data_IF_461233666130
#
_entry.id   IF_461233666130
#
_cell.length_a   1.000
_cell.length_b   1.000
_cell.length_c   1.000
_cell.angle_alpha   90.00
_cell.angle_beta   90.00
_cell.angle_gamma   90.00
#
_symmetry.space_group_name_H-M   'P 1'
#
loop_
_entity.id
_entity.type
_entity.pdbx_description
1 polymer ?
#
# COMPACT_ATOMS: atom_id res chain seq x y z
N UNK A 1 2.41 20.62 -19.98
CA UNK A 1 1.43 19.83 -20.02
C UNK A 1 1.28 18.52 -18.83
N UNK A 2 0.28 18.37 -17.88
CA UNK A 2 -0.09 17.41 -17.22
C UNK A 2 -0.63 16.21 -18.32
N UNK A 3 -0.40 14.94 -18.16
CA UNK A 3 -0.78 14.01 -19.33
C UNK A 3 -1.33 12.84 -18.46
N UNK A 4 -2.02 12.93 -17.95
CA UNK A 4 -3.02 11.89 -17.02
C UNK A 4 -4.75 11.44 -17.92
N UNK A 5 -5.37 10.45 -17.71
CA UNK A 5 -6.50 10.27 -18.66
C UNK A 5 -7.13 10.96 -17.55
N UNK A 6 -7.22 11.46 -16.38
CA UNK A 6 -8.66 12.05 -15.41
C UNK A 6 -8.23 13.36 -15.66
N UNK A 7 -9.36 13.81 -15.98
CA UNK A 7 -9.91 14.92 -15.87
C UNK A 7 -10.24 16.00 -14.75
N UNK A 8 -9.26 17.03 -14.52
CA UNK A 8 -9.10 17.71 -12.86
C UNK A 8 -10.06 18.64 -12.94
N UNK A 9 -10.87 18.67 -11.85
CA UNK A 9 -11.98 19.23 -10.98
C UNK A 9 -11.40 20.84 -10.87
N UNK A 10 -11.93 21.77 -11.15
CA UNK A 10 -12.02 22.99 -11.41
C UNK A 10 -13.50 23.44 -10.59
N UNK A 11 -13.02 24.45 -9.87
CA UNK A 11 -13.98 25.33 -9.12
C UNK A 11 -14.12 26.47 -9.59
N UNK A 12 -15.26 26.85 -10.09
CA UNK A 12 -15.15 28.39 -11.04
C UNK A 12 -16.46 29.08 -9.84
N UNK A 13 -15.59 30.23 -9.32
CA UNK A 13 -15.96 31.55 -8.29
C UNK A 13 -15.11 32.79 -8.18
N UNK A 14 -15.87 33.42 -7.29
CA UNK A 14 -15.22 34.65 -6.72
C UNK A 14 -14.75 34.49 -5.20
N UNK A 15 -13.73 33.91 -4.85
CA UNK A 15 -12.76 33.51 -3.20
C UNK A 15 -12.47 34.67 -2.78
N UNK A 16 -13.14 35.86 -2.35
CA UNK A 16 -13.25 37.23 -2.03
C UNK A 16 -14.12 37.36 -0.95
N UNK A 17 -14.52 38.38 0.21
CA UNK A 17 -15.25 38.45 0.89
C UNK A 17 -16.31 39.48 0.29
N UNK A 18 -16.46 39.73 -1.11
CA UNK A 18 -17.06 40.79 -2.03
C UNK A 18 -18.27 40.23 -2.49
N UNK A 19 -19.33 40.75 -2.13
CA UNK A 19 -20.83 40.18 -2.73
C UNK A 19 -21.02 39.64 -4.29
N UNK A 20 -21.49 38.61 -4.80
CA UNK A 20 -21.27 38.66 -6.37
C UNK A 20 -22.01 39.78 -6.94
N UNK A 21 -21.00 40.20 -7.77
CA UNK A 21 -21.47 40.98 -8.72
C UNK A 21 -22.62 40.06 -9.92
N UNK A 22 -23.96 40.21 -9.84
CA UNK A 22 -24.80 39.70 -10.45
C UNK A 22 -25.13 40.73 -11.91
N UNK A 23 -24.98 42.16 -11.73
CA UNK A 23 -24.95 43.11 -12.51
C UNK A 23 -24.87 42.77 -13.74
N UNK A 24 -23.26 41.68 -14.38
CA UNK A 24 -23.15 41.35 -15.24
C UNK A 24 -22.95 40.04 -15.66
N UNK A 25 -23.50 38.93 -14.80
CA UNK A 25 -23.90 37.93 -15.10
C UNK A 25 -25.22 37.03 -13.58
N UNK A 26 -26.34 37.54 -13.90
CA UNK A 26 -27.49 37.08 -13.09
C UNK A 26 -27.44 35.75 -12.67
N UNK A 27 -26.85 34.29 -13.94
CA UNK A 27 -27.01 33.44 -13.69
C UNK A 27 -26.05 32.70 -12.92
N UNK A 28 -25.07 33.86 -13.02
CA UNK A 28 -23.65 32.81 -12.28
C UNK A 28 -23.60 33.32 -10.73
N UNK A 29 -24.41 33.51 -10.17
CA UNK A 29 -24.26 33.64 -8.63
C UNK A 29 -24.99 31.81 -8.07
N UNK A 30 -25.94 31.27 -8.78
CA UNK A 30 -26.18 30.52 -8.46
C UNK A 30 -25.07 29.08 -8.27
N UNK A 31 -24.50 29.12 -10.10
CA UNK A 31 -23.14 28.26 -9.97
C UNK A 31 -21.98 28.49 -9.11
N UNK A 32 -21.45 29.70 -8.80
CA UNK A 32 -20.46 30.17 -7.92
C UNK A 32 -21.15 29.83 -6.68
N UNK A 33 -22.26 29.89 -6.31
CA UNK A 33 -22.52 29.78 -4.54
C UNK A 33 -22.51 27.96 -4.41
N UNK A 34 -22.58 27.05 -5.68
CA UNK A 34 -22.49 25.79 -6.04
C UNK A 34 -21.35 25.86 -5.82
N UNK A 35 -20.48 26.06 -6.20
CA UNK A 35 -18.75 25.54 -6.37
C UNK A 35 -18.34 25.96 -5.81
N UNK A 36 -18.36 26.79 -4.94
CA UNK A 36 -17.62 27.31 -3.56
C UNK A 36 -18.03 26.53 -2.56
N UNK A 37 -19.37 25.95 -2.33
CA UNK A 37 -20.05 24.85 -1.94
C UNK A 37 -19.06 23.40 -1.82
N UNK A 38 -19.45 23.13 -2.74
CA UNK A 38 -18.24 22.03 -3.15
C UNK A 38 -16.83 21.79 -2.86
N UNK A 39 -16.18 23.32 -3.09
CA UNK A 39 -14.88 23.42 -2.74
C UNK A 39 -15.00 22.88 -1.15
N UNK A 40 -15.86 23.73 -0.63
CA UNK A 40 -15.31 23.94 0.85
C UNK A 40 -15.67 22.83 1.55
N UNK A 41 -16.96 21.85 0.82
CA UNK A 41 -17.15 20.42 1.47
C UNK A 41 -15.56 19.77 1.15
N UNK A 42 -14.97 19.78 -0.33
CA UNK A 42 -13.82 18.93 -0.57
C UNK A 42 -12.81 19.70 0.95
N UNK A 43 -12.91 20.65 0.93
CA UNK A 43 -11.83 21.18 1.57
C UNK A 43 -11.73 20.45 3.26
N UNK A 44 -13.28 20.45 3.46
CA UNK A 44 -13.73 19.81 5.18
C UNK A 44 -13.26 18.43 5.11
N UNK A 45 -13.63 17.66 3.88
CA UNK A 45 -13.39 16.13 3.21
C UNK A 45 -11.47 16.03 3.15
N UNK A 46 -10.50 17.09 3.08
CA UNK A 46 -9.33 16.43 3.07
C UNK A 46 -8.39 15.74 4.38
N UNK A 47 -8.55 15.77 6.03
CA UNK A 47 -8.62 15.16 6.65
C UNK A 47 -8.58 13.67 6.84
N UNK A 48 -9.93 13.52 6.57
CA UNK A 48 -10.49 12.53 6.50
C UNK A 48 -9.99 11.18 5.29
N UNK A 49 -9.74 11.97 4.00
CA UNK A 49 -9.07 11.48 2.90
C UNK A 49 -7.42 11.51 3.20
N UNK A 50 -7.16 11.89 3.94
CA UNK A 50 -5.58 11.81 4.41
C UNK A 50 -5.79 10.60 5.49
N UNK A 51 -6.48 9.88 6.17
CA UNK A 51 -6.46 9.18 7.41
C UNK A 51 -6.83 7.94 6.39
N UNK A 52 -7.87 7.80 5.56
CA UNK A 52 -7.71 6.90 4.46
C UNK A 52 -6.70 6.58 3.82
N UNK A 53 -6.01 7.75 2.89
CA UNK A 53 -4.41 7.36 2.44
C UNK A 53 -3.33 6.68 3.74
N UNK A 54 -3.37 7.22 4.80
CA UNK A 54 -2.12 6.82 6.36
C UNK A 54 -2.61 5.15 6.21
N UNK A 55 -4.06 5.25 5.94
CA UNK A 55 -5.04 3.38 6.78
C UNK A 55 -3.98 2.49 5.34
N UNK A 56 -4.48 3.09 3.92
CA UNK A 56 -3.95 2.16 2.81
C UNK A 56 -2.51 1.93 2.81
N UNK A 57 -1.47 2.98 3.14
CA UNK A 57 -0.35 3.01 2.92
C UNK A 57 0.21 1.80 3.95
N UNK A 58 -0.45 2.17 4.96
CA UNK A 58 -0.29 0.49 5.81
C UNK A 58 -0.40 -0.36 5.97
N UNK A 59 -1.78 -0.87 5.05
CA UNK A 59 -1.89 -1.83 4.64
C UNK A 59 -1.28 -2.35 3.58
N UNK A 60 -0.76 -1.71 2.90
CA UNK A 60 0.50 -2.11 1.59
C UNK A 60 1.40 -2.48 2.71
N UNK A 61 2.16 -2.13 3.51
CA UNK A 61 3.37 -2.27 4.46
C UNK A 61 3.08 -3.31 4.81
N UNK A 62 2.22 -4.07 5.46
CA UNK A 62 1.43 -5.03 6.25
C UNK A 62 1.94 -6.27 5.36
N UNK A 63 1.23 -6.02 4.31
CA UNK A 63 1.31 -6.92 3.16
C UNK A 63 2.44 -7.04 2.69
N UNK A 64 3.38 -6.54 1.63
CA UNK A 64 4.88 -6.60 1.80
C UNK A 64 5.69 -6.91 3.17
N UNK A 65 5.51 -6.54 4.26
CA UNK A 65 6.16 -7.62 5.44
C UNK A 65 5.86 -8.61 5.66
N UNK A 66 4.43 -9.25 5.72
CA UNK A 66 3.99 -10.46 5.33
C UNK A 66 4.74 -11.35 4.41
N UNK A 67 4.60 -10.78 3.04
CA UNK A 67 5.04 -11.84 2.02
C UNK A 67 6.38 -11.38 2.35
N UNK A 68 7.44 -10.62 2.59
CA UNK A 68 8.99 -10.54 2.71
C UNK A 68 9.18 -11.67 3.78
N UNK A 69 8.60 -11.87 5.22
CA UNK A 69 8.69 -12.73 5.56
C UNK A 69 8.26 -14.44 5.25
N UNK A 70 7.40 -14.39 4.76
CA UNK A 70 7.08 -15.80 3.50
C UNK A 70 8.38 -16.17 3.13
N UNK A 71 8.70 -15.23 1.91
CA UNK A 71 10.17 -14.86 0.81
C UNK A 71 11.26 -15.76 2.10
N UNK A 72 11.66 -14.94 3.09
CA UNK A 72 12.71 -14.89 4.14
C UNK A 72 12.77 -16.98 4.71
N UNK A 73 11.43 -17.12 5.17
CA UNK A 73 11.17 -18.08 5.78
C UNK A 73 11.63 -18.82 4.68
N UNK A 74 10.88 -19.31 3.08
CA UNK A 74 10.76 -20.48 2.45
C UNK A 74 12.69 -20.68 2.08
N UNK A 75 13.29 -19.29 1.76
CA UNK A 75 14.65 -19.37 1.73
C UNK A 75 15.19 -20.24 2.69
N UNK A 76 15.16 -19.97 3.82
CA UNK A 76 15.92 -20.51 5.12
C UNK A 76 15.13 -22.20 5.20
N UNK A 77 14.38 -22.96 4.71
CA UNK A 77 13.76 -23.56 4.46
C UNK A 77 14.56 -24.55 3.29
N UNK A 78 14.73 -23.71 2.07
CA UNK A 78 15.75 -24.51 1.49
C UNK A 78 17.05 -24.29 1.54
N UNK A 79 17.96 -24.69 2.68
CA UNK A 79 18.93 -24.58 3.08
C UNK A 79 19.34 -26.02 3.66
N UNK A 80 20.66 -26.22 3.52
CA UNK A 80 21.24 -28.01 3.79
C UNK A 80 21.66 -27.14 5.32
N UNK A 81 20.93 -28.06 6.24
CA UNK A 81 22.06 -28.05 7.73
C UNK A 81 22.88 -28.24 7.44
N UNK A 82 23.98 -28.87 7.11
CA UNK A 82 25.32 -29.56 7.22
C UNK A 82 26.24 -29.05 5.90
N UNK A 83 26.26 -29.59 5.26
CA UNK A 83 27.48 -29.62 3.97
C UNK A 83 26.71 -28.39 2.45
N UNK A 84 27.45 -28.02 2.07
CA UNK A 84 26.67 -27.21 0.81
C UNK A 84 26.27 -25.91 0.95
N UNK A 85 26.05 -25.38 2.01
CA UNK A 85 25.35 -23.98 2.13
C UNK A 85 25.51 -22.73 1.51
N UNK A 86 27.10 -22.50 0.84
CA UNK A 86 27.51 -21.75 -0.15
C UNK A 86 26.66 -21.83 -1.13
N UNK A 87 26.84 -23.17 -1.93
CA UNK A 87 26.15 -23.54 -3.31
C UNK A 87 25.20 -23.38 -3.23
N UNK A 88 24.03 -24.07 -2.19
CA UNK A 88 22.48 -23.62 -1.90
C UNK A 88 21.93 -22.64 -2.19
N UNK A 89 22.56 -21.02 -1.68
CA UNK A 89 22.25 -20.13 -1.70
C UNK A 89 22.54 -19.56 -2.92
N UNK A 90 23.88 -19.82 -3.23
CA UNK A 90 24.03 -19.11 -5.04
C UNK A 90 23.00 -19.64 -5.70
N UNK A 91 22.73 -21.25 -5.45
CA UNK A 91 21.61 -21.52 -6.44
C UNK A 91 20.30 -20.80 -6.19
N UNK A 92 20.30 -20.69 -5.09
CA UNK A 92 18.81 -20.20 -4.35
C UNK A 92 18.33 -18.53 -5.27
N UNK A 93 19.65 -17.80 -5.02
CA UNK A 93 20.10 -16.28 -5.89
C UNK A 93 19.87 -16.44 -6.88
N UNK A 94 20.60 -17.33 -7.65
CA UNK A 94 20.28 -17.38 -9.45
C UNK A 94 18.54 -17.68 -9.84
N UNK A 95 18.14 -18.87 -8.88
CA UNK A 95 16.63 -18.94 -9.60
C UNK A 95 15.78 -17.95 -8.62
N UNK A 96 16.37 -17.25 -8.27
CA UNK A 96 14.99 -16.18 -7.13
C UNK A 96 13.55 -16.00 -7.57
N UNK A 97 13.40 -16.05 -9.38
CA UNK A 97 12.33 -15.82 -9.62
C UNK A 97 11.41 -17.10 -9.55
N UNK A 98 11.64 -18.38 -9.41
CA UNK A 98 11.22 -19.32 -9.57
C UNK A 98 11.09 -19.73 -8.04
N UNK A 99 11.80 -19.03 -7.19
CA UNK A 99 11.88 -18.82 -4.98
C UNK A 99 10.33 -18.05 -5.39
N UNK A 100 10.45 -17.10 -5.79
CA UNK A 100 9.54 -16.01 -5.56
C UNK A 100 7.99 -16.79 -6.09
N UNK A 101 7.84 -17.31 -7.29
CA UNK A 101 7.11 -18.10 -7.79
C UNK A 101 6.51 -19.23 -6.97
N UNK A 102 7.27 -20.20 -6.20
CA UNK A 102 6.54 -21.05 -5.59
C UNK A 102 6.00 -20.70 -4.12
N UNK A 103 6.52 -19.21 -3.54
CA UNK A 103 5.91 -18.69 -2.44
C UNK A 103 4.75 -18.33 -2.75
N UNK A 104 4.49 -17.49 -3.77
CA UNK A 104 3.11 -16.58 -4.71
C UNK A 104 2.45 -18.33 -4.71
N UNK A 105 2.72 -18.91 -5.29
CA UNK A 105 1.36 -20.20 -5.42
C UNK A 105 0.74 -20.96 -3.78
N UNK A 106 2.02 -21.13 -3.12
CA UNK A 106 1.33 -21.69 -1.86
C UNK A 106 0.81 -21.24 -0.61
N UNK A 107 1.13 -19.60 -1.22
CA UNK A 107 -0.25 -18.61 -0.63
C UNK A 107 -0.86 -18.07 -1.14
N UNK A 108 -1.11 -18.03 -2.21
CA UNK A 108 -2.06 -17.95 -3.05
C UNK A 108 -1.99 -15.66 -3.25
N UNK A 109 -1.07 -15.13 -3.46
CA UNK A 109 0.17 -14.15 -3.33
C UNK A 109 -0.96 -13.51 -4.76
N UNK A 110 -0.86 -11.88 -4.75
CA UNK A 110 -0.77 -10.84 -5.79
C UNK A 110 0.41 -10.56 -5.81
N UNK A 111 0.71 -10.83 -7.47
CA UNK A 111 2.33 -10.17 -7.91
C UNK A 111 2.79 -9.15 -7.61
N UNK A 112 1.83 -8.17 -7.61
CA UNK A 112 2.56 -6.56 -7.56
C UNK A 112 2.76 -6.24 -5.87
N UNK A 113 2.47 -7.26 -5.19
CA UNK A 113 2.95 -7.32 -3.40
C UNK A 113 4.46 -7.68 -3.33
N UNK A 114 5.00 -8.17 -4.08
CA UNK A 114 6.43 -8.81 -4.24
C UNK A 114 7.22 -7.44 -4.52
N UNK A 115 8.71 -7.87 -3.78
CA UNK A 115 9.22 -6.29 -3.90
C UNK A 115 10.03 -6.74 -5.73
N UNK A 116 10.72 -5.90 -5.58
CA UNK A 116 11.71 -5.91 -6.90
C UNK A 116 12.89 -7.04 -7.29
N UNK A 117 12.73 -7.95 -7.75
CA UNK A 117 13.32 -9.15 -8.16
C UNK A 117 14.96 -9.07 -7.98
N UNK A 118 15.39 -7.83 -8.87
CA UNK A 118 17.10 -7.98 -8.77
C UNK A 118 17.64 -6.80 -7.59
N UNK A 119 16.35 -6.09 -6.93
CA UNK A 119 17.09 -5.20 -6.03
C UNK A 119 16.84 -6.44 -4.31
N UNK A 120 16.14 -7.05 -4.70
CA UNK A 120 15.78 -8.25 -3.38
C UNK A 120 17.21 -8.76 -3.63
N UNK A 121 17.82 -9.48 -4.74
CA UNK A 121 18.61 -10.26 -4.99
C UNK A 121 20.25 -9.67 -4.84
N UNK A 122 20.12 -8.62 -5.22
CA UNK A 122 21.64 -7.82 -4.44
C UNK A 122 21.20 -7.96 -3.06
N UNK A 123 20.15 -7.55 -2.78
CA UNK A 123 20.38 -6.89 -1.29
C UNK A 123 20.69 -8.75 -0.46
N UNK A 124 19.92 -9.18 -0.80
CA UNK A 124 19.79 -10.99 0.20
C UNK A 124 21.34 -11.27 0.14
N UNK A 125 22.66 -11.20 -1.31
CA UNK A 125 23.41 -11.66 -1.85
C UNK A 125 24.44 -11.55 -0.14
N UNK A 126 24.57 -10.20 0.25
CA UNK A 126 24.84 -9.70 1.35
C UNK A 126 24.85 -10.80 2.76
N UNK A 127 23.43 -11.71 2.89
CA UNK A 127 23.20 -12.59 4.05
C UNK A 127 23.75 -13.89 4.03
N UNK A 128 23.80 -14.12 5.05
CA UNK A 128 23.88 -15.63 5.54
C UNK A 128 22.47 -16.61 5.36
N UNK A 129 21.64 -17.18 4.28
CA UNK A 129 20.41 -17.77 4.42
C UNK A 129 19.94 -18.91 5.53
N UNK A 130 21.09 -19.78 5.90
CA UNK A 130 21.21 -20.32 7.61
C UNK A 130 21.16 -19.62 8.49
N UNK A 131 20.96 -18.73 8.71
CA UNK A 131 20.83 -17.69 10.02
C UNK A 131 19.15 -17.10 9.77
N UNK A 132 19.12 -17.33 8.63
CA UNK A 132 17.30 -16.68 8.63
C UNK A 132 16.51 -17.24 9.65
N UNK A 133 15.58 -16.54 10.19
CA UNK A 133 14.56 -16.85 11.23
C UNK A 133 13.04 -17.82 10.00
N UNK A 134 12.98 -18.93 10.83
CA UNK A 134 11.61 -19.52 10.57
C UNK A 134 10.08 -18.77 11.08
N UNK A 135 9.80 -18.08 9.85
CA UNK A 135 8.26 -17.63 10.21
C UNK A 135 7.43 -18.79 10.93
N UNK A 136 6.89 -18.39 11.93
CA UNK A 136 6.64 -19.13 13.24
C UNK A 136 4.80 -18.87 12.62
N UNK A 137 3.91 -19.61 13.21
CA UNK A 137 2.08 -19.43 13.26
C UNK A 137 2.14 -18.22 13.99
N UNK A 138 2.82 -17.87 14.73
CA UNK A 138 1.99 -17.20 15.89
C UNK A 138 2.01 -15.41 14.84
N UNK A 139 3.12 -15.28 14.22
CA UNK A 139 3.94 -14.10 13.40
C UNK A 139 3.20 -13.92 12.23
N UNK A 140 2.49 -15.56 11.54
CA UNK A 140 1.45 -15.25 10.89
C UNK A 140 -0.55 -15.22 10.88
N UNK A 141 -0.40 -15.60 11.91
CA UNK A 141 -1.99 -15.47 12.37
C UNK A 141 -1.90 -13.93 13.07
N UNK A 142 -0.72 -13.25 14.00
CA UNK A 142 -0.62 -11.63 13.65
C UNK A 142 -0.58 -10.80 12.47
N UNK A 143 -0.14 -11.24 11.25
CA UNK A 143 -0.33 -10.57 10.59
C UNK A 143 -1.72 -11.13 9.52
N UNK A 144 -2.43 -12.00 9.87
CA UNK A 144 -3.51 -12.77 9.45
C UNK A 144 -5.04 -11.16 10.27
N UNK A 145 -4.52 -11.23 11.57
CA UNK A 145 -5.49 -10.62 12.42
C UNK A 145 -5.66 -9.19 12.44
N UNK A 146 -3.97 -8.39 11.76
CA UNK A 146 -4.16 -7.07 11.46
C UNK A 146 -5.22 -6.92 9.90
N UNK A 147 -4.88 -7.63 9.12
CA UNK A 147 -5.38 -7.50 8.07
C UNK A 147 -7.00 -7.96 7.73
N UNK A 148 -7.28 -8.56 8.62
CA UNK A 148 -8.73 -9.16 8.75
C UNK A 148 -9.90 -8.54 9.53
N UNK A 149 -9.13 -7.85 11.07
CA UNK A 149 -10.17 -7.65 12.03
C UNK A 149 -9.65 -6.33 12.23
N UNK A 150 -8.54 -6.46 12.39
CA UNK A 150 -7.73 -4.88 13.32
C UNK A 150 -8.15 -3.25 12.27
N UNK A 151 -7.49 -3.60 11.21
CA UNK A 151 -7.60 -2.83 10.06
C UNK A 151 -9.38 -2.57 9.38
N UNK A 152 -10.26 -3.73 9.34
CA UNK A 152 -11.70 -3.04 9.15
C UNK A 152 -12.44 -2.33 10.30
N UNK A 153 -11.85 -2.60 11.91
CA UNK A 153 -12.31 -2.34 12.83
C UNK A 153 -11.66 -0.76 13.51
N UNK A 154 -10.74 -1.00 12.64
CA UNK A 154 -10.63 0.48 12.77
C UNK A 154 -11.10 1.36 11.77
N UNK A 155 -11.19 0.97 10.54
CA UNK A 155 -11.89 1.81 9.23
C UNK A 155 -13.36 2.52 10.33
N UNK A 156 -13.79 1.24 10.46
CA UNK A 156 -15.70 1.28 10.93
C UNK A 156 -15.56 2.34 12.00
N UNK A 157 -14.23 2.79 13.20
CA UNK A 157 -13.97 3.67 14.09
C UNK A 157 -14.16 5.01 13.62
N UNK A 158 -13.67 5.39 12.25
CA UNK A 158 -13.35 6.46 11.34
C UNK A 158 -14.98 7.04 10.94
N UNK A 159 -15.41 5.76 10.11
CA UNK A 159 -16.70 6.00 9.74
C UNK A 159 -18.07 6.45 10.61
N UNK A 160 -17.33 5.97 11.85
CA UNK A 160 -18.37 6.77 12.99
C UNK A 160 -18.46 7.79 13.48
N UNK A 161 -19.67 8.86 12.63
CA UNK A 161 -19.42 10.21 13.52
C UNK A 161 -19.63 9.96 15.01
N UNK A 162 -20.68 9.08 15.32
CA UNK A 162 -21.00 8.82 16.10
C UNK A 162 -21.30 7.07 16.26
#
# INVERSE_FOLDING_TARGET
MIKDREVCRVYVGSFNTEPINTAKNPVGEQLFLSEQGDLIKDLYDIPHRSCDRKVNEFVKRVRAARIHALIISHLKKQMPSMMGKQKAQDKLIANLEEEFYKVQLAHQLPVGDFPPINKFRETVRGFDFSKFPKLDKRIEDTFTQVLNGDIPDLLKSFDNPF
#
